data_IF_388089406888
#
_entry.id   IF_388089406888
#
_cell.length_a   1.000
_cell.length_b   1.000
_cell.length_c   1.000
_cell.angle_alpha   90.00
_cell.angle_beta   90.00
_cell.angle_gamma   90.00
#
_symmetry.space_group_name_H-M   'P 1'
#
loop_
_entity.id
_entity.type
_entity.pdbx_description
1 polymer ?
#
# COMPACT_ATOMS: atom_id res chain seq x y z
N UNK A 1 11.26 -3.63 -24.30
CA UNK A 1 10.44 -2.85 -23.71
C UNK A 1 9.12 -2.78 -23.17
N UNK A 2 8.78 -4.23 -22.69
CA UNK A 2 7.67 -4.40 -22.52
C UNK A 2 7.29 -4.58 -20.61
N UNK A 3 8.49 -5.15 -20.10
CA UNK A 3 8.56 -5.27 -18.69
C UNK A 3 8.52 -4.47 -17.94
N UNK A 4 8.69 -2.91 -17.74
CA UNK A 4 8.97 -1.96 -16.93
C UNK A 4 7.53 -1.77 -17.15
N UNK A 5 6.46 -1.66 -17.79
CA UNK A 5 4.87 -1.04 -18.14
C UNK A 5 3.77 -1.94 -17.30
N UNK A 6 4.38 -2.96 -17.37
CA UNK A 6 3.58 -4.29 -16.60
C UNK A 6 4.13 -3.98 -14.93
N UNK A 7 5.24 -3.79 -14.79
CA UNK A 7 5.46 -3.67 -13.69
C UNK A 7 5.40 -2.28 -12.95
N UNK A 8 4.79 -1.46 -13.39
CA UNK A 8 5.05 0.14 -13.10
C UNK A 8 2.98 -0.06 -12.58
N UNK A 9 2.28 -0.64 -13.56
CA UNK A 9 1.17 -0.60 -13.49
C UNK A 9 0.65 -1.54 -12.05
N UNK A 10 1.24 -2.92 -11.89
CA UNK A 10 1.12 -3.63 -10.63
C UNK A 10 1.34 -2.74 -9.61
N UNK A 11 2.73 -2.12 -9.58
CA UNK A 11 2.94 -0.97 -8.33
C UNK A 11 1.90 0.30 -8.22
N UNK A 12 1.27 0.67 -9.05
CA UNK A 12 0.28 1.68 -9.01
C UNK A 12 -1.06 1.09 -8.04
N UNK A 13 -1.32 -0.34 -8.81
CA UNK A 13 -2.60 -1.16 -8.40
C UNK A 13 -2.51 -1.41 -6.72
N UNK A 14 -1.35 -1.23 -6.21
CA UNK A 14 -0.69 -2.39 -5.15
C UNK A 14 -0.62 -1.11 -4.32
N UNK A 15 -0.78 0.15 -4.77
CA UNK A 15 -0.44 1.75 -4.25
C UNK A 15 -1.78 2.02 -3.57
N UNK A 16 -2.97 1.86 -4.82
CA UNK A 16 -4.20 1.91 -5.26
C UNK A 16 -5.20 1.46 -3.41
N UNK A 17 -4.58 0.18 -3.80
CA UNK A 17 -5.49 -0.86 -2.98
C UNK A 17 -4.78 -0.78 -1.27
N UNK A 18 -3.41 -0.40 -0.73
CA UNK A 18 -3.08 0.06 0.25
C UNK A 18 -3.84 1.60 0.57
N UNK A 19 -4.32 2.67 0.02
CA UNK A 19 -4.71 3.76 0.68
C UNK A 19 -6.15 3.38 1.09
N UNK A 20 -6.77 2.13 -0.16
CA UNK A 20 -8.13 1.61 0.44
C UNK A 20 -8.22 1.10 1.46
N UNK A 21 -7.16 0.21 2.16
CA UNK A 21 -7.12 -0.61 3.06
C UNK A 21 -6.88 0.56 4.32
N UNK A 22 -5.88 1.43 4.03
CA UNK A 22 -5.50 2.74 4.66
C UNK A 22 -6.70 3.27 5.45
N UNK A 23 -7.44 4.06 4.39
CA UNK A 23 -9.04 4.50 4.62
C UNK A 23 -9.59 3.87 5.43
N UNK A 24 -10.08 2.60 5.23
CA UNK A 24 -10.92 1.42 6.00
C UNK A 24 -10.58 1.21 7.30
N UNK A 25 -9.34 1.53 7.51
CA UNK A 25 -8.93 1.04 8.83
C UNK A 25 -8.85 2.54 9.65
N UNK A 26 -8.61 4.02 9.25
CA UNK A 26 -9.22 4.78 10.34
C UNK A 26 -9.99 5.34 10.21
N UNK A 27 -11.31 4.82 9.46
CA UNK A 27 -12.86 5.00 9.25
C UNK A 27 -13.44 4.31 10.67
N UNK A 28 -12.58 2.85 10.23
CA UNK A 28 -12.85 1.87 11.35
C UNK A 28 -12.35 2.06 12.76
N UNK A 29 -11.32 2.87 12.76
CA UNK A 29 -10.48 3.18 13.95
C UNK A 29 -11.48 4.49 14.97
N UNK A 30 -11.84 5.36 13.89
CA UNK A 30 -12.46 6.27 14.45
C UNK A 30 -14.39 6.26 14.90
N UNK A 31 -14.84 4.95 14.57
CA UNK A 31 -15.63 4.42 15.04
C UNK A 31 -15.77 3.61 15.94
N UNK A 32 -14.47 3.38 16.43
CA UNK A 32 -14.06 2.05 17.37
C UNK A 32 -14.64 0.75 17.32
N UNK A 33 -15.13 0.84 15.97
CA UNK A 33 -15.70 -0.81 15.71
C UNK A 33 -14.20 -1.97 16.03
N UNK A 34 -14.56 -2.28 16.91
CA UNK A 34 -13.59 -3.85 16.94
C UNK A 34 -13.62 -4.75 15.86
N UNK A 35 -15.19 -5.16 15.57
CA UNK A 35 -15.49 -6.41 14.55
C UNK A 35 -15.07 -6.35 12.96
N UNK A 36 -15.06 -4.65 12.68
CA UNK A 36 -14.61 -4.25 11.62
C UNK A 36 -12.77 -4.03 11.93
N UNK A 37 -12.56 -3.51 12.70
CA UNK A 37 -11.07 -3.38 12.87
C UNK A 37 -10.30 -4.72 12.88
N UNK A 38 -10.90 -5.87 13.46
CA UNK A 38 -10.31 -7.35 12.92
C UNK A 38 -10.53 -7.41 12.28
N UNK A 39 -11.33 -7.42 10.94
CA UNK A 39 -11.93 -8.16 9.62
C UNK A 39 -10.78 -7.70 8.82
N UNK A 40 -10.46 -6.23 8.94
CA UNK A 40 -9.87 -5.41 7.52
C UNK A 40 -8.26 -5.57 8.16
N UNK A 41 -8.11 -5.74 9.22
CA UNK A 41 -6.49 -6.55 9.61
C UNK A 41 -6.32 -7.57 9.51
N UNK A 42 -7.30 -8.46 9.74
CA UNK A 42 -6.81 -9.99 9.83
C UNK A 42 -6.83 -10.36 7.78
N UNK A 43 -7.92 -9.49 7.26
CA UNK A 43 -8.95 -9.88 5.58
C UNK A 43 -7.66 -9.20 4.75
N UNK A 44 -7.86 -8.03 4.78
CA UNK A 44 -7.36 -7.08 3.85
C UNK A 44 -5.75 -6.95 3.95
N UNK A 45 -5.59 -5.97 5.21
CA UNK A 45 -4.00 -6.18 5.82
C UNK A 45 -3.43 -7.28 5.26
N UNK A 46 -3.51 -8.25 5.42
CA UNK A 46 -2.54 -9.66 4.89
C UNK A 46 -3.17 -10.02 3.35
N UNK A 47 -4.27 -9.96 3.07
CA UNK A 47 -3.91 -9.69 1.06
C UNK A 47 -2.97 -9.10 0.68
N UNK A 48 -3.24 -7.94 1.46
CA UNK A 48 -2.48 -6.59 0.54
C UNK A 48 -0.47 -6.99 1.13
N UNK A 49 -0.32 -7.60 2.02
CA UNK A 49 1.23 -8.08 2.51
C UNK A 49 1.49 -9.24 1.32
N UNK A 50 0.34 -9.98 1.22
CA UNK A 50 0.76 -11.50 0.42
C UNK A 50 1.49 -10.32 -0.63
N UNK A 51 0.34 -9.88 -1.65
CA UNK A 51 0.19 -9.01 -3.14
C UNK A 51 1.71 -8.10 -2.82
N UNK A 52 1.86 -7.71 -1.66
CA UNK A 52 3.47 -6.70 -1.80
C UNK A 52 4.36 -8.14 -1.62
N UNK A 53 4.07 -9.19 -1.37
CA UNK A 53 5.13 -9.63 -1.26
C UNK A 53 6.03 -9.32 0.32
N UNK A 54 5.62 -8.62 1.26
CA UNK A 54 5.44 -8.11 2.96
C UNK A 54 5.13 -9.37 3.39
N UNK A 55 5.85 -11.39 3.69
CA UNK A 55 5.31 -11.59 4.69
C UNK A 55 4.98 -11.46 5.91
N UNK A 56 6.49 -10.58 6.83
CA UNK A 56 6.41 -10.52 7.92
C UNK A 56 5.35 -9.67 8.76
N UNK A 57 4.20 -8.66 7.53
CA UNK A 57 3.09 -8.01 7.53
C UNK A 57 2.18 -8.36 7.71
N UNK A 58 1.63 -9.74 6.86
CA UNK A 58 0.74 -10.46 6.64
C UNK A 58 1.17 -11.38 7.95
N UNK A 59 1.76 -12.21 8.55
CA UNK A 59 2.30 -12.69 9.72
C UNK A 59 1.88 -11.90 10.79
N UNK A 60 2.20 -10.49 11.19
CA UNK A 60 1.73 -9.71 12.31
C UNK A 60 0.43 -9.91 12.11
N UNK A 61 -0.37 -9.47 11.53
CA UNK A 61 -1.78 -9.55 10.71
C UNK A 61 -2.56 -10.88 11.22
N UNK A 62 -1.69 -11.74 11.23
CA UNK A 62 -2.80 -12.78 11.13
C UNK A 62 -2.26 -13.11 13.10
N UNK A 63 -1.47 -12.50 13.12
CA UNK A 63 -0.92 -13.02 14.85
C UNK A 63 -2.20 -11.87 15.94
N UNK A 64 -2.48 -11.21 14.93
CA UNK A 64 -4.06 -10.10 16.03
C UNK A 64 -5.27 -11.10 16.23
N UNK A 65 -5.44 -12.02 15.19
CA UNK A 65 -6.67 -12.67 15.45
C UNK A 65 -6.19 -14.32 15.76
N UNK A 66 -4.96 -14.68 15.60
CA UNK A 66 -4.43 -16.03 16.18
C UNK A 66 -3.88 -16.13 17.25
N UNK A 67 -3.43 -14.84 17.98
CA UNK A 67 -2.37 -15.03 18.98
C UNK A 67 -3.77 -14.43 20.45
N UNK A 68 -3.92 -15.28 20.60
CA UNK A 68 -5.24 -15.13 21.89
C UNK A 68 -6.01 -14.05 22.00
N UNK A 69 -7.03 -13.90 22.85
CA UNK A 69 -8.08 -13.06 22.98
C UNK A 69 -7.57 -12.06 23.55
N UNK A 70 -6.99 -10.83 23.18
CA UNK A 70 -6.64 -9.78 23.44
C UNK A 70 -7.45 -9.14 24.96
N UNK A 71 -6.05 -8.99 26.13
CA UNK A 71 -6.58 -8.66 27.04
C UNK A 71 -7.22 -7.74 27.42
N UNK A 72 -7.24 -6.49 26.40
CA UNK A 72 -8.60 -5.35 26.30
C UNK A 72 -8.52 -5.07 25.17
N UNK A 73 -9.97 -4.10 24.96
CA UNK A 73 -9.95 -3.34 23.76
C UNK A 73 -8.69 -2.59 23.40
N UNK A 74 -8.51 -2.06 24.44
CA UNK A 74 -7.46 -1.12 23.98
C UNK A 74 -6.22 -1.60 23.75
N UNK A 75 -5.69 -2.53 23.81
CA UNK A 75 -4.23 -3.83 23.74
C UNK A 75 -4.73 -3.94 22.34
N UNK A 76 -6.33 -4.09 21.67
CA UNK A 76 -6.66 -4.48 20.36
C UNK A 76 -6.12 -3.51 19.43
N UNK A 77 -6.29 -1.87 19.81
CA UNK A 77 -6.51 -0.73 19.23
C UNK A 77 -4.71 -0.35 19.53
N UNK A 78 -4.16 -0.60 20.12
CA UNK A 78 -2.38 -0.44 20.07
C UNK A 78 -2.06 -1.03 19.22
N UNK A 79 -2.32 -2.42 18.77
CA UNK A 79 -1.67 -3.08 17.68
C UNK A 79 -2.09 -3.03 16.59
N UNK A 80 -3.70 -2.56 16.53
CA UNK A 80 -3.88 -2.08 15.08
C UNK A 80 -3.73 -0.30 14.39
N UNK A 81 -3.41 0.51 15.41
CA UNK A 81 -2.60 1.21 15.54
C UNK A 81 -1.27 1.37 14.93
N UNK A 82 -0.99 -0.01 15.58
CA UNK A 82 1.14 -0.19 14.84
C UNK A 82 1.31 -0.69 13.83
N UNK A 83 0.04 -1.25 13.00
CA UNK A 83 -0.08 -1.95 11.59
C UNK A 83 -0.48 -0.62 11.16
N UNK A 84 -1.41 0.65 11.48
CA UNK A 84 -1.57 0.95 10.70
C UNK A 84 0.08 2.38 10.51
N UNK A 85 0.53 2.38 11.50
CA UNK A 85 1.65 3.29 11.39
C UNK A 85 2.84 2.62 10.18
N UNK A 86 2.85 1.28 10.49
CA UNK A 86 3.69 0.61 9.58
C UNK A 86 3.46 0.55 8.27
N UNK A 87 1.91 0.56 7.78
CA UNK A 87 1.70 1.14 6.39
C UNK A 87 1.82 2.07 5.76
N UNK A 88 1.03 3.66 6.87
CA UNK A 88 1.90 4.79 6.39
C UNK A 88 3.14 4.82 5.95
N UNK A 89 3.99 4.00 6.79
CA UNK A 89 5.54 4.28 6.21
C UNK A 89 5.98 3.38 5.04
N UNK A 90 5.34 2.57 4.55
CA UNK A 90 5.29 1.83 3.30
C UNK A 90 4.17 2.88 2.61
N UNK A 91 3.11 3.09 2.58
CA UNK A 91 3.20 4.39 2.12
C UNK A 91 3.51 5.47 1.61
N UNK A 92 4.66 5.97 2.69
CA UNK A 92 5.21 6.94 2.04
C UNK A 92 6.60 6.64 1.13
N UNK A 93 7.13 5.62 1.18
CA UNK A 93 7.96 4.65 0.56
C UNK A 93 7.55 4.71 -1.02
N UNK A 94 6.46 4.23 -1.24
CA UNK A 94 5.43 4.54 -2.52
C UNK A 94 5.61 5.67 -3.28
N UNK A 95 5.28 6.83 -1.88
CA UNK A 95 5.12 8.36 -2.25
C UNK A 95 6.94 8.45 -3.33
N UNK A 96 7.65 8.53 -2.57
CA UNK A 96 9.09 9.20 -2.51
C UNK A 96 9.82 7.98 -3.77
N UNK A 97 9.53 7.08 -4.09
CA UNK A 97 9.63 6.31 -5.73
C UNK A 97 9.12 6.80 -6.75
N UNK A 98 7.73 7.34 -6.49
CA UNK A 98 7.11 7.97 -7.62
C UNK A 98 7.70 9.43 -8.28
N UNK A 99 8.51 9.79 -7.09
CA UNK A 99 8.80 11.28 -7.06
C UNK A 99 10.55 11.20 -8.09
N UNK A 100 11.17 9.74 -7.45
CA UNK A 100 12.39 9.59 -8.15
C UNK A 100 12.37 9.34 -9.42
N UNK A 101 11.20 8.94 -10.07
CA UNK A 101 11.13 8.54 -11.61
C UNK A 101 11.02 9.92 -12.74
N UNK A 102 10.14 10.75 -12.09
CA UNK A 102 10.12 11.96 -12.54
C UNK A 102 11.11 12.77 -13.26
N UNK A 103 12.72 12.58 -12.22
CA UNK A 103 13.90 13.27 -12.81
C UNK A 103 14.75 12.64 -14.16
N UNK A 104 14.57 11.10 -14.56
CA UNK A 104 15.04 10.79 -15.35
C UNK A 104 14.82 10.21 -16.90
N UNK A 105 14.37 11.28 -17.49
CA UNK A 105 14.03 10.99 -19.02
C UNK A 105 13.94 12.12 -20.29
N UNK A 106 14.19 13.31 -19.87
CA UNK A 106 13.86 14.32 -21.11
C UNK A 106 15.63 14.05 -21.62
N UNK A 107 15.88 13.62 -22.02
CA UNK A 107 17.16 13.82 -23.00
C UNK A 107 17.26 13.72 -24.32
N UNK A 108 16.79 15.02 -25.28
CA UNK A 108 16.26 15.05 -26.29
C UNK A 108 17.18 13.95 -27.22
N UNK A 109 16.57 13.50 -28.27
CA UNK A 109 17.47 12.59 -29.42
C UNK A 109 16.03 11.90 -29.89
N UNK A 110 14.84 12.97 -30.30
CA UNK A 110 13.99 12.04 -30.77
C UNK A 110 14.16 12.39 -32.24
N UNK A 111 14.46 11.54 -33.12
CA UNK A 111 15.42 11.81 -34.58
C UNK A 111 13.80 12.16 -35.65
N UNK A 112 12.46 11.84 -35.09
CA UNK A 112 11.36 11.80 -35.76
C UNK A 112 10.68 13.42 -35.93
N UNK A 113 10.87 14.26 -35.35
CA UNK A 113 10.66 15.60 -35.22
C UNK A 113 10.45 16.06 -36.67
N UNK A 114 11.11 15.78 -37.75
CA UNK A 114 11.02 16.59 -39.04
C UNK A 114 10.11 16.10 -40.06
N UNK A 115 9.83 15.51 -40.12
CA UNK A 115 8.59 15.36 -40.72
C UNK A 115 6.77 15.76 -40.83
N UNK A 116 6.73 16.55 -39.92
CA UNK A 116 5.18 17.62 -39.54
C UNK A 116 5.63 18.95 -39.98
N UNK A 117 6.52 19.18 -40.28
CA UNK A 117 6.60 20.49 -40.52
C UNK A 117 6.20 20.96 -41.83
N UNK A 118 5.41 20.71 -42.74
CA UNK A 118 5.43 20.92 -44.10
C UNK A 118 3.71 20.40 -44.61
N UNK A 119 2.85 21.21 -44.03
CA UNK A 119 1.48 21.29 -44.63
C UNK A 119 0.53 22.99 -43.68
#
# INVERSE_FOLDING_TARGET
MLHCTMTANLNTALHLHLEDVLGELHYARRMDNLGRLVHVTYWDVRRWARSAHREALASRASDLICAQPQPSRAACLEIVDDIIRELERIQSQFEGEAQGQAGEGCSASDPYAARYALS
#
